data_IF_481813664732
#
_entry.id   IF_481813664732
#
_cell.length_a   1.000
_cell.length_b   1.000
_cell.length_c   1.000
_cell.angle_alpha   90.00
_cell.angle_beta   90.00
_cell.angle_gamma   90.00
#
_symmetry.space_group_name_H-M   'P 1'
#
loop_
_entity.id
_entity.type
_entity.pdbx_description
1 polymer ?
#
# COMPACT_ATOMS: atom_id res chain seq x y z
N UNK A 1 -22.44 26.76 -31.20
CA UNK A 1 -22.39 26.25 -30.82
C UNK A 1 -21.59 25.49 -30.76
N UNK A 2 -22.02 25.48 -30.31
CA UNK A 2 -21.23 25.32 -30.12
C UNK A 2 -20.84 24.57 -29.30
N UNK A 3 -20.58 24.47 -29.08
CA UNK A 3 -20.34 23.43 -27.69
C UNK A 3 -20.19 23.18 -27.41
N UNK A 4 -21.25 22.88 -27.67
CA UNK A 4 -21.04 21.91 -27.15
C UNK A 4 -20.67 21.87 -26.53
N UNK A 5 -20.23 21.17 -26.71
CA UNK A 5 -19.67 20.50 -26.41
C UNK A 5 -18.87 20.18 -25.63
N UNK A 6 -18.97 21.06 -25.30
CA UNK A 6 -18.17 20.37 -24.68
C UNK A 6 -18.00 19.97 -24.01
N UNK A 7 -18.57 19.73 -23.44
CA UNK A 7 -18.77 19.14 -22.47
C UNK A 7 -18.34 18.62 -22.41
N UNK A 8 -18.49 18.62 -22.35
CA UNK A 8 -18.24 17.45 -22.05
C UNK A 8 -17.76 17.20 -21.70
N UNK A 9 -17.27 17.33 -21.92
CA UNK A 9 -15.63 16.93 -21.88
C UNK A 9 -15.51 16.58 -20.50
N UNK A 10 -16.19 16.88 -20.01
CA UNK A 10 -15.67 17.20 -19.15
C UNK A 10 -16.13 16.06 -18.17
N UNK A 11 -16.77 15.42 -19.05
CA UNK A 11 -16.87 14.71 -17.99
C UNK A 11 -16.01 13.77 -17.66
N UNK A 12 -15.60 13.95 -17.85
CA UNK A 12 -15.37 12.71 -18.07
C UNK A 12 -14.57 12.25 -17.54
N UNK A 13 -13.69 12.93 -17.14
CA UNK A 13 -12.95 12.70 -16.28
C UNK A 13 -13.51 11.87 -15.34
N UNK A 14 -14.10 12.60 -15.25
CA UNK A 14 -14.51 12.23 -13.93
C UNK A 14 -14.60 11.44 -13.48
N UNK A 15 -15.31 10.45 -14.68
CA UNK A 15 -14.74 8.45 -13.90
C UNK A 15 -13.38 8.09 -12.97
N UNK A 16 -12.82 9.00 -13.68
CA UNK A 16 -11.38 8.46 -13.49
C UNK A 16 -11.19 9.18 -12.03
N UNK A 17 -11.75 10.03 -11.60
CA UNK A 17 -11.45 10.44 -10.56
C UNK A 17 -12.62 9.75 -9.55
N UNK A 18 -13.73 9.32 -9.89
CA UNK A 18 -14.22 8.51 -8.74
C UNK A 18 -13.47 7.56 -8.41
N UNK A 19 -13.19 6.88 -9.56
CA UNK A 19 -12.11 5.62 -9.19
C UNK A 19 -11.39 5.62 -7.91
N UNK A 20 -10.68 6.85 -8.49
CA UNK A 20 -9.83 6.82 -7.04
C UNK A 20 -10.26 7.01 -5.74
N UNK A 21 -11.73 8.01 -5.87
CA UNK A 21 -12.16 8.09 -4.63
C UNK A 21 -12.53 6.91 -3.98
N UNK A 22 -12.68 5.74 -4.29
CA UNK A 22 -12.96 4.49 -3.98
C UNK A 22 -12.03 3.76 -3.46
N UNK A 23 -10.94 4.49 -2.93
CA UNK A 23 -9.51 4.06 -2.70
C UNK A 23 -9.56 2.82 -1.87
N UNK A 24 -8.82 2.20 -0.97
CA UNK A 24 -8.75 1.49 -0.31
C UNK A 24 -9.18 1.92 1.36
N UNK A 25 -9.26 3.69 1.17
CA UNK A 25 -9.20 4.17 2.55
C UNK A 25 -7.94 4.71 3.33
N UNK A 26 -7.23 4.75 2.66
CA UNK A 26 -5.20 4.85 2.71
C UNK A 26 -4.65 5.20 1.85
N UNK A 27 -4.88 6.54 1.58
CA UNK A 27 -4.27 7.73 0.44
C UNK A 27 -2.92 7.22 0.17
N UNK A 28 -2.04 6.74 1.44
CA UNK A 28 -0.78 6.18 1.19
C UNK A 28 -0.37 4.82 0.78
N UNK A 29 -1.73 3.98 1.30
CA UNK A 29 -1.53 2.69 0.63
C UNK A 29 -2.00 3.11 -0.78
N UNK A 30 -3.15 3.84 -1.29
CA UNK A 30 -3.31 3.84 -2.45
C UNK A 30 -2.34 4.14 -3.70
N UNK A 31 -1.29 5.03 -3.40
CA UNK A 31 -0.32 5.73 -4.12
C UNK A 31 0.39 4.38 -4.15
N UNK A 32 0.85 3.82 -3.13
CA UNK A 32 2.14 2.44 -3.47
C UNK A 32 1.45 1.52 -4.28
N UNK A 33 0.27 1.33 -4.23
CA UNK A 33 -0.40 0.55 -5.32
C UNK A 33 -0.26 0.66 -6.79
N UNK A 34 -0.13 2.28 -7.14
CA UNK A 34 -0.03 2.88 -8.28
C UNK A 34 1.56 2.94 -8.79
N UNK A 35 2.70 2.35 -8.15
CA UNK A 35 3.94 2.83 -8.14
C UNK A 35 4.05 0.84 -8.56
N UNK A 36 5.47 1.24 -9.56
CA UNK A 36 5.81 -0.50 -10.34
C UNK A 36 6.33 -1.03 -8.94
N UNK A 37 5.95 -2.39 -9.52
CA UNK A 37 6.74 -3.13 -8.06
C UNK A 37 8.30 -3.18 -7.77
N UNK A 38 8.96 -2.79 -8.46
CA UNK A 38 10.30 -2.02 -8.15
C UNK A 38 10.52 -0.90 -6.85
N UNK A 39 9.83 -0.05 -7.42
CA UNK A 39 9.54 1.01 -6.61
C UNK A 39 8.59 1.14 -5.51
N UNK A 40 7.60 0.13 -5.28
CA UNK A 40 7.02 -0.38 -4.22
C UNK A 40 7.76 -1.20 -2.63
N UNK A 41 8.62 -1.76 -3.53
CA UNK A 41 9.72 -2.78 -2.62
C UNK A 41 10.73 -1.77 -2.31
N UNK A 42 11.21 -0.69 -3.15
CA UNK A 42 12.53 0.43 -2.59
C UNK A 42 12.09 1.27 -1.53
N UNK A 43 10.73 1.58 -1.91
CA UNK A 43 9.54 2.31 -0.65
C UNK A 43 9.58 1.92 0.78
N UNK A 44 8.78 0.50 0.19
CA UNK A 44 8.52 -0.12 1.91
C UNK A 44 10.14 -0.15 2.47
N UNK A 45 11.69 -0.82 1.66
CA UNK A 45 12.27 -0.75 2.37
C UNK A 45 13.17 0.38 3.21
N UNK A 46 13.15 1.41 2.66
CA UNK A 46 13.11 2.60 3.52
C UNK A 46 11.59 3.00 4.65
N UNK A 47 11.23 2.61 4.53
CA UNK A 47 10.09 2.65 5.93
C UNK A 47 10.67 1.41 6.60
N UNK A 48 11.15 0.26 6.58
CA UNK A 48 12.37 -0.33 7.61
C UNK A 48 13.16 -0.12 8.10
N UNK A 49 13.64 0.72 7.24
CA UNK A 49 15.21 1.10 7.51
C UNK A 49 16.36 0.32 7.63
N UNK A 50 17.02 0.48 9.09
CA UNK A 50 18.24 -0.29 9.31
C UNK A 50 18.95 -1.23 8.13
N UNK A 51 19.28 -0.84 7.25
CA UNK A 51 20.00 -1.24 5.87
C UNK A 51 19.32 -2.14 5.01
N UNK A 52 17.57 -2.05 5.30
CA UNK A 52 16.59 -2.83 4.31
C UNK A 52 16.66 -2.02 2.96
N UNK A 53 17.38 -3.06 2.01
CA UNK A 53 17.18 -2.63 0.60
C UNK A 53 16.20 -3.42 0.07
N UNK A 54 14.52 -3.04 -0.28
CA UNK A 54 13.53 -3.76 -0.57
C UNK A 54 14.06 -4.45 -2.09
N UNK A 55 13.56 -5.62 -2.24
CA UNK A 55 13.37 -6.28 -3.72
C UNK A 55 12.21 -7.24 -4.23
N UNK A 56 11.99 -7.18 -3.06
CA UNK A 56 10.17 -7.76 -3.13
C UNK A 56 8.99 -7.25 -2.67
N UNK A 57 8.02 -6.61 -2.63
CA UNK A 57 6.95 -6.42 -1.99
C UNK A 57 5.56 -6.84 -2.11
N UNK A 58 4.70 -6.86 -1.23
CA UNK A 58 3.71 -7.38 -1.36
C UNK A 58 2.44 -6.68 -0.58
N UNK A 59 1.40 -6.67 -1.37
CA UNK A 59 0.50 -5.82 -0.60
C UNK A 59 -0.32 -7.10 0.21
N UNK A 60 -0.26 -7.07 1.45
CA UNK A 60 -1.32 -7.91 2.26
C UNK A 60 -2.77 -7.51 2.36
N UNK A 61 -3.14 -6.45 2.45
CA UNK A 61 -4.35 -5.85 2.69
C UNK A 61 -4.90 -4.63 3.09
N UNK A 62 -5.90 -4.25 3.61
CA UNK A 62 -6.34 -3.01 4.81
C UNK A 62 -7.49 -3.77 5.19
N UNK A 63 -7.22 -3.18 6.56
CA UNK A 63 -8.21 -3.62 7.42
C UNK A 63 -9.31 -2.80 7.02
N UNK A 64 -10.43 -3.16 7.29
CA UNK A 64 -12.03 -3.18 6.71
C UNK A 64 -12.57 -2.02 8.52
N UNK A 65 -12.63 -2.55 9.37
CA UNK A 65 -13.65 -2.24 10.40
C UNK A 65 -12.59 -2.19 11.74
N UNK A 66 -13.34 -1.66 13.02
CA UNK A 66 -13.18 -1.42 13.95
C UNK A 66 -11.78 -0.33 14.22
N UNK A 67 -11.14 -0.59 15.17
CA UNK A 67 -9.94 0.89 15.34
C UNK A 67 -9.05 0.44 14.55
N UNK A 68 -8.36 -0.70 13.95
CA UNK A 68 -7.77 -0.76 12.80
C UNK A 68 -8.27 -0.88 11.31
N UNK A 69 -9.34 0.05 11.76
CA UNK A 69 -10.05 0.19 9.87
C UNK A 69 -8.89 1.32 9.10
N UNK A 70 -8.79 0.69 7.88
CA UNK A 70 -7.77 1.90 7.07
C UNK A 70 -6.11 1.32 7.79
N UNK A 71 -5.84 0.93 8.39
CA UNK A 71 -4.11 0.11 8.47
C UNK A 71 -3.65 -0.79 7.43
N UNK A 72 -2.91 -0.37 6.54
CA UNK A 72 -2.76 -0.94 5.38
C UNK A 72 -1.47 -1.96 5.77
N UNK A 73 -1.04 -3.16 5.36
CA UNK A 73 -0.15 -3.85 5.36
C UNK A 73 0.67 -4.31 4.51
N UNK A 74 1.90 -4.18 4.45
CA UNK A 74 2.69 -4.93 3.16
C UNK A 74 3.75 -5.71 3.94
N UNK A 75 4.63 -6.36 2.73
CA UNK A 75 5.73 -7.22 3.42
C UNK A 75 6.52 -7.05 2.38
N UNK A 76 8.05 -6.68 2.75
CA UNK A 76 8.96 -6.75 2.28
C UNK A 76 10.31 -7.89 1.91
N UNK A 77 10.32 -8.27 1.08
CA UNK A 77 12.18 -9.05 1.44
C UNK A 77 13.34 -7.66 0.89
N UNK A 78 14.16 -8.33 2.31
CA UNK A 78 15.35 -7.03 1.68
C UNK A 78 16.37 -7.80 0.94
N UNK A 79 17.45 -7.26 0.34
CA UNK A 79 18.42 -7.68 -0.45
C UNK A 79 18.83 -8.99 0.53
N UNK A 80 19.05 -8.41 1.81
CA UNK A 80 20.27 -9.40 2.64
C UNK A 80 19.22 -10.42 3.23
N UNK A 81 18.23 -10.70 2.48
CA UNK A 81 17.21 -11.99 2.83
C UNK A 81 16.21 -11.41 4.13
N UNK A 82 16.47 -11.04 4.93
CA UNK A 82 15.15 -10.23 5.97
C UNK A 82 14.16 -9.91 5.40
N UNK A 83 13.20 -10.42 5.58
CA UNK A 83 11.66 -10.04 5.63
C UNK A 83 10.77 -9.23 6.52
N UNK A 84 10.06 -8.65 6.68
CA UNK A 84 9.05 -7.81 7.25
C UNK A 84 7.79 -7.44 7.07
N UNK A 85 7.17 -7.45 7.65
CA UNK A 85 5.87 -6.81 7.80
C UNK A 85 5.89 -5.28 7.82
N UNK A 86 5.39 -4.36 7.42
CA UNK A 86 5.05 -2.94 7.58
C UNK A 86 3.50 -2.55 7.61
N UNK A 87 2.48 -1.55 8.46
CA UNK A 87 1.72 -1.45 9.01
C UNK A 87 2.00 -0.02 8.31
N UNK A 88 0.99 0.49 7.66
CA UNK A 88 1.43 2.10 7.50
C UNK A 88 -0.75 2.52 7.78
N UNK A 89 -0.59 3.66 9.07
CA UNK A 89 -1.62 4.20 9.17
C UNK A 89 -2.23 5.09 7.95
N UNK A 90 -3.31 5.59 7.62
CA UNK A 90 -3.79 6.68 6.74
C UNK A 90 -2.48 8.29 7.21
N UNK A 91 -2.41 8.42 8.43
CA UNK A 91 -1.63 9.33 8.26
C UNK A 91 -0.33 9.42 8.52
N UNK A 92 0.24 7.92 7.68
CA UNK A 92 1.48 8.16 7.59
C UNK A 92 2.33 7.19 8.94
N UNK A 93 1.69 7.13 9.82
CA UNK A 93 2.33 6.42 10.86
C UNK A 93 2.78 5.01 10.53
N UNK A 94 3.39 4.43 11.15
CA UNK A 94 3.78 2.85 10.74
C UNK A 94 4.66 2.08 12.00
N UNK A 95 4.77 1.23 11.48
CA UNK A 95 4.85 -0.37 12.66
C UNK A 95 5.71 -1.04 11.51
N UNK A 96 6.79 -1.80 12.02
CA UNK A 96 7.68 -2.63 11.27
C UNK A 96 7.75 -4.02 12.30
N UNK A 97 7.38 -5.46 11.71
CA UNK A 97 7.69 -6.66 12.82
C UNK A 97 8.34 -7.47 11.58
N UNK A 98 9.09 -7.94 12.35
CA UNK A 98 10.01 -9.28 11.46
C UNK A 98 9.11 -10.00 11.26
N UNK A 99 8.91 -10.95 10.27
CA UNK A 99 8.36 -11.58 9.46
C UNK A 99 8.25 -13.13 10.25
N UNK A 100 9.24 -12.85 10.71
CA UNK A 100 9.54 -14.95 11.87
C UNK A 100 8.78 -14.71 12.86
N UNK A 101 8.54 -12.90 13.68
CA UNK A 101 7.58 -12.91 14.91
C UNK A 101 6.07 -13.18 14.72
N UNK A 102 5.85 -12.73 12.93
CA UNK A 102 4.42 -13.06 12.83
C UNK A 102 3.63 -14.79 12.01
N UNK A 103 5.20 -15.35 12.17
CA UNK A 103 4.80 -16.63 12.03
C UNK A 103 4.93 -17.40 13.87
N UNK A 104 5.58 -17.09 14.91
CA UNK A 104 5.62 -17.23 15.98
C UNK A 104 4.06 -17.26 16.23
N UNK A 105 3.45 -16.06 15.87
CA UNK A 105 2.26 -15.70 16.45
C UNK A 105 0.56 -16.47 15.12
N UNK A 106 1.51 -17.64 14.41
CA UNK A 106 0.68 -18.02 13.53
C UNK A 106 0.15 -17.41 12.35
N UNK A 107 0.79 -16.41 11.84
CA UNK A 107 0.75 -15.61 11.23
C UNK A 107 1.43 -15.52 9.76
N UNK A 108 1.42 -15.17 8.36
CA UNK A 108 2.57 -15.35 7.71
C UNK A 108 2.63 -13.92 6.92
N UNK A 109 3.81 -13.80 6.39
CA UNK A 109 4.24 -12.13 5.62
C UNK A 109 3.48 -12.85 3.82
N UNK A 110 3.77 -11.99 3.22
CA UNK A 110 3.30 -12.38 1.79
C UNK A 110 2.40 -13.03 1.42
N UNK A 111 1.18 -12.77 2.06
CA UNK A 111 -0.31 -13.99 1.87
C UNK A 111 -1.16 -12.23 2.47
N UNK A 112 -2.34 -12.51 1.91
CA UNK A 112 -3.40 -11.71 1.63
C UNK A 112 -4.01 -12.49 2.95
N UNK A 113 -4.62 -11.10 3.36
CA UNK A 113 -5.51 -11.81 4.55
C UNK A 113 -7.15 -12.44 4.05
#
# INVERSE_FOLDING_TARGET
MRHLLRLSAALIAVGAAAAEAAGSGNPINDRLLSLPPAAQATTIGKNVGDGCVGVSAFPMGVTAAGKAKGLAYWSVRCKDGRSFAVQIAPNGQGAVVDCRLLQANGKECFKKF
#
